data_IF_980428499893
#
_entry.id   IF_980428499893
#
_cell.length_a   1.000
_cell.length_b   1.000
_cell.length_c   1.000
_cell.angle_alpha   90.00
_cell.angle_beta   90.00
_cell.angle_gamma   90.00
#
_symmetry.space_group_name_H-M   'P 1'
#
loop_
_entity.id
_entity.type
_entity.pdbx_description
1 polymer ?
#
# COMPACT_ATOMS: atom_id res chain seq x y z
N UNK A 1 14.61 0.59 -17.65
CA UNK A 1 13.41 -0.28 -17.50
C UNK A 1 12.60 -0.15 -16.52
N UNK A 2 11.36 -0.71 -16.68
CA UNK A 2 10.11 -1.00 -15.96
C UNK A 2 9.66 -2.35 -15.14
N UNK A 3 9.43 -2.43 -13.81
CA UNK A 3 9.33 -3.78 -12.88
C UNK A 3 7.36 -3.84 -13.35
N UNK A 4 6.89 -4.56 -13.34
CA UNK A 4 5.26 -4.85 -12.91
C UNK A 4 5.25 -5.05 -11.75
N UNK A 5 4.57 -4.04 -10.75
CA UNK A 5 4.62 -4.45 -9.47
C UNK A 5 3.47 -5.19 -8.42
N UNK A 6 2.31 -4.98 -9.76
CA UNK A 6 1.09 -5.74 -9.07
C UNK A 6 0.13 -5.53 -10.39
N UNK A 7 -1.45 -6.05 -10.43
CA UNK A 7 -2.80 -5.27 -10.91
C UNK A 7 -3.49 -4.53 -10.18
N UNK A 8 -4.39 -4.17 -10.91
CA UNK A 8 -6.02 -3.78 -10.10
C UNK A 8 -5.41 -2.18 -9.20
N UNK A 9 -4.43 -1.42 -9.59
CA UNK A 9 -4.16 0.06 -9.33
C UNK A 9 -5.08 1.22 -9.55
N UNK A 10 -6.07 0.64 -10.13
CA UNK A 10 -6.72 1.70 -10.96
C UNK A 10 -8.17 2.38 -10.46
N UNK A 11 -8.25 1.28 -8.80
CA UNK A 11 -8.99 1.46 -7.68
C UNK A 11 -8.52 2.22 -6.77
N UNK A 12 -7.44 2.54 -6.31
CA UNK A 12 -6.98 3.27 -5.38
C UNK A 12 -7.07 4.57 -5.74
N UNK A 13 -7.31 5.47 -4.12
CA UNK A 13 -7.59 6.70 -4.54
C UNK A 13 -6.66 7.28 -3.88
N UNK A 14 -5.34 6.18 -3.18
CA UNK A 14 -4.59 7.11 -2.55
C UNK A 14 -3.34 5.99 -2.58
N UNK A 15 -1.97 6.54 -2.92
CA UNK A 15 -0.56 5.34 -2.74
C UNK A 15 0.26 6.22 -2.21
N UNK A 16 1.01 5.84 -1.40
CA UNK A 16 2.40 6.41 -0.62
C UNK A 16 3.32 5.52 -0.13
N UNK A 17 4.37 5.54 0.63
CA UNK A 17 5.45 4.73 1.07
C UNK A 17 5.19 5.46 2.43
N UNK A 18 5.44 4.20 3.21
CA UNK A 18 4.55 4.26 4.52
C UNK A 18 5.98 3.82 5.91
N UNK A 19 7.16 3.65 5.29
CA UNK A 19 8.38 3.18 5.85
C UNK A 19 7.91 1.58 5.98
N UNK A 20 8.83 1.27 7.06
CA UNK A 20 8.36 -0.46 7.29
C UNK A 20 7.20 -0.72 8.14
N UNK A 21 6.29 -0.76 8.40
CA UNK A 21 5.06 -1.28 8.41
C UNK A 21 5.04 -2.33 9.38
N UNK A 22 5.48 -3.41 8.44
CA UNK A 22 5.45 -4.96 8.64
C UNK A 22 6.68 -5.65 10.10
N UNK A 23 7.41 -4.22 10.22
CA UNK A 23 8.96 -4.83 11.36
C UNK A 23 9.71 -5.86 10.56
N UNK A 24 9.69 -5.79 9.12
CA UNK A 24 10.60 -6.72 8.70
C UNK A 24 11.96 -5.91 7.74
N UNK A 25 12.25 -4.43 8.53
CA UNK A 25 13.67 -4.52 7.73
C UNK A 25 13.22 -3.51 5.95
N UNK A 26 12.22 -3.72 5.76
CA UNK A 26 11.62 -3.27 4.81
C UNK A 26 10.93 -2.55 4.08
N UNK A 27 10.68 -1.01 3.13
CA UNK A 27 9.79 -0.31 3.28
C UNK A 27 8.70 -0.69 2.16
N UNK A 28 7.96 -0.15 2.98
CA UNK A 28 6.14 -0.55 2.71
C UNK A 28 5.12 0.19 1.79
N UNK A 29 4.23 -0.05 0.99
CA UNK A 29 3.58 0.76 0.74
C UNK A 29 2.12 1.05 1.36
N UNK A 30 1.46 2.27 1.54
CA UNK A 30 -0.04 2.05 1.85
C UNK A 30 -1.05 2.48 0.92
N UNK A 31 -2.08 1.94 0.02
CA UNK A 31 -2.89 2.48 -0.64
C UNK A 31 -4.39 2.69 -0.07
N UNK A 32 -5.39 2.96 -0.53
CA UNK A 32 -6.72 3.64 0.29
C UNK A 32 -7.13 3.16 -1.12
N UNK A 33 -8.47 2.24 -1.26
CA UNK A 33 -9.18 1.65 -2.28
C UNK A 33 -10.55 2.89 -2.10
N UNK A 34 -11.51 3.04 -3.56
CA UNK A 34 -12.31 3.88 -3.38
C UNK A 34 -13.50 3.48 -2.44
N UNK A 35 -13.41 2.32 -1.64
CA UNK A 35 -14.24 1.75 -0.57
C UNK A 35 -14.00 2.80 0.72
N UNK A 36 -12.32 2.92 0.89
CA UNK A 36 -11.75 3.91 2.08
C UNK A 36 -11.38 3.06 2.77
N UNK A 37 -11.06 1.58 2.23
CA UNK A 37 -10.79 0.38 2.74
C UNK A 37 -8.69 1.12 2.52
N UNK A 38 -8.01 0.97 3.86
CA UNK A 38 -6.24 0.62 4.05
C UNK A 38 -6.30 -0.51 3.87
N UNK A 39 -5.02 -0.64 2.55
CA UNK A 39 -4.16 -1.89 2.74
C UNK A 39 -2.60 -1.52 2.79
N UNK A 40 -1.90 -2.56 3.45
CA UNK A 40 -0.50 -2.41 3.42
C UNK A 40 0.27 -3.20 2.39
N UNK A 41 0.85 -2.67 1.47
CA UNK A 41 1.80 -3.33 0.55
C UNK A 41 2.89 -3.87 1.22
N UNK A 42 3.36 -4.84 1.94
CA UNK A 42 4.72 -5.28 2.37
C UNK A 42 6.15 -5.29 1.49
N UNK A 43 7.17 -4.69 2.00
CA UNK A 43 7.91 -4.30 0.74
C UNK A 43 8.82 -5.67 0.96
N UNK A 44 9.41 -6.30 -0.63
CA UNK A 44 10.64 -7.82 -0.48
C UNK A 44 12.04 -7.18 -0.80
N UNK A 45 11.99 -5.53 -0.58
CA UNK A 45 13.42 -5.55 -0.86
C UNK A 45 14.23 -5.44 -2.26
N UNK A 46 13.48 -6.15 -3.09
CA UNK A 46 13.70 -6.35 -4.35
C UNK A 46 13.01 -5.27 -5.51
N UNK A 47 12.48 -4.63 -4.64
CA UNK A 47 11.14 -3.68 -5.67
C UNK A 47 10.33 -4.11 -5.73
N UNK A 48 9.10 -5.10 -5.47
CA UNK A 48 8.59 -6.03 -5.24
C UNK A 48 7.70 -6.00 -4.00
N UNK A 49 6.48 -6.23 -3.88
CA UNK A 49 5.54 -6.30 -2.58
C UNK A 49 4.48 -7.35 -2.73
N UNK A 50 5.16 -7.58 -1.20
CA UNK A 50 3.96 -9.31 -1.07
C UNK A 50 2.16 -9.02 -0.82
N UNK A 51 2.00 -10.10 -0.47
CA UNK A 51 0.65 -10.06 -0.36
C UNK A 51 0.02 -8.91 0.81
N UNK A 52 -1.00 -7.96 0.18
CA UNK A 52 -1.59 -7.16 0.65
C UNK A 52 -2.15 -7.39 2.27
N UNK A 53 -2.19 -6.93 3.22
CA UNK A 53 -2.78 -6.91 4.67
C UNK A 53 -4.01 -6.16 4.55
N UNK A 54 -5.11 -6.47 5.36
CA UNK A 54 -5.88 -5.34 4.90
C UNK A 54 -5.89 -4.69 6.52
N UNK A 55 -5.72 -3.32 6.36
CA UNK A 55 -5.95 -2.70 7.58
C UNK A 55 -7.46 -2.35 8.08
N UNK A 56 -7.87 -1.88 7.48
CA UNK A 56 -9.58 -1.82 7.58
C UNK A 56 -9.87 -0.61 6.80
N UNK A 57 -11.85 -0.33 7.00
CA UNK A 57 -12.32 0.72 6.59
C UNK A 57 -12.07 1.86 7.02
N UNK A 58 -12.64 3.20 6.47
CA UNK A 58 -12.86 4.43 7.25
C UNK A 58 -11.76 5.31 7.05
N UNK A 59 -10.95 4.76 6.03
CA UNK A 59 -9.47 6.11 5.73
C UNK A 59 -10.01 7.11 4.90
N UNK A 60 -11.38 7.18 4.22
CA UNK A 60 -12.14 8.34 3.26
C UNK A 60 -12.42 9.43 4.23
N UNK A 61 -11.93 9.76 5.83
CA UNK A 61 -12.02 10.67 6.53
C UNK A 61 -10.59 11.27 6.62
N UNK A 62 -9.97 10.75 5.94
CA UNK A 62 -8.13 11.23 5.67
C UNK A 62 -8.18 12.28 4.01
N UNK A 63 -7.56 13.14 4.39
CA UNK A 63 -7.00 13.48 3.06
C UNK A 63 -5.93 13.61 2.26
N UNK A 64 -4.94 12.62 3.65
CA UNK A 64 -3.73 12.23 3.00
C UNK A 64 -3.18 10.78 3.68
N UNK A 65 -2.42 9.72 3.16
CA UNK A 65 -2.15 8.58 3.77
C UNK A 65 -0.34 8.62 3.65
N UNK A 66 0.24 8.48 4.52
CA UNK A 66 1.87 8.36 4.59
C UNK A 66 2.36 7.37 6.34
#
# INVERSE_FOLDING_TARGET
>A
WRIKVGDGWNVMTAISAAGDLTGDGKPDLVARDTNGTLWTYPGQGNGLFGWRINVGPGWNVMTAIS
#
